data_IF_170568186694
#
_entry.id   IF_170568186694
#
_cell.length_a   1.000
_cell.length_b   1.000
_cell.length_c   1.000
_cell.angle_alpha   90.00
_cell.angle_beta   90.00
_cell.angle_gamma   90.00
#
_symmetry.space_group_name_H-M   'P 1'
#
loop_
_entity.id
_entity.type
_entity.pdbx_description
1 polymer ?
#
# COMPACT_ATOMS: atom_id res chain seq x y z
N UNK A 1 23.18 -1.33 21.60
CA UNK A 1 22.35 -0.69 20.43
C UNK A 1 21.49 -2.03 20.77
N UNK A 2 20.02 -2.17 20.59
CA UNK A 2 19.20 -3.21 20.85
C UNK A 2 19.71 -3.52 19.53
N UNK A 3 19.32 -5.14 19.46
CA UNK A 3 19.26 -5.61 17.98
C UNK A 3 17.59 -5.61 17.70
N UNK A 4 17.65 -6.14 16.68
CA UNK A 4 16.25 -6.08 16.11
C UNK A 4 15.40 -7.06 16.79
N UNK A 5 15.82 -8.04 17.08
CA UNK A 5 14.79 -9.30 18.30
C UNK A 5 14.81 -8.89 19.35
N UNK A 6 15.49 -8.26 19.83
CA UNK A 6 15.66 -7.48 21.37
C UNK A 6 13.86 -6.63 21.34
N UNK A 7 14.00 -5.70 19.65
CA UNK A 7 13.22 -4.42 19.98
C UNK A 7 11.89 -5.00 19.21
N UNK A 8 11.85 -6.02 18.48
CA UNK A 8 10.74 -7.02 18.50
C UNK A 8 10.11 -7.77 19.60
N UNK A 9 11.01 -8.53 20.86
CA UNK A 9 10.48 -9.03 21.89
C UNK A 9 10.12 -8.04 22.76
N UNK A 10 10.58 -6.54 22.49
CA UNK A 10 9.95 -5.67 23.71
C UNK A 10 8.70 -4.80 23.13
N UNK A 11 8.68 -4.95 22.09
CA UNK A 11 7.83 -4.43 21.17
C UNK A 11 6.03 -5.37 21.47
N UNK A 12 6.84 -6.50 21.84
CA UNK A 12 5.61 -7.44 21.95
C UNK A 12 4.79 -7.47 22.93
N UNK A 13 5.75 -6.94 23.99
CA UNK A 13 5.23 -6.39 25.68
C UNK A 13 3.96 -5.47 25.63
N UNK A 14 3.82 -4.72 24.42
CA UNK A 14 2.92 -3.76 24.36
C UNK A 14 1.80 -4.40 23.67
N UNK A 15 0.44 -3.55 24.77
CA UNK A 15 -0.91 -3.45 24.54
C UNK A 15 -1.34 -3.98 22.47
N UNK A 16 -2.08 -4.79 22.58
CA UNK A 16 -2.40 -4.90 20.52
C UNK A 16 -2.51 -3.45 19.75
N UNK A 17 -3.14 -2.56 20.55
CA UNK A 17 -3.83 -1.32 20.12
C UNK A 17 -2.09 -0.61 19.44
N UNK A 18 -1.53 -0.52 20.63
CA UNK A 18 -0.16 -0.08 21.00
C UNK A 18 1.11 -0.13 19.80
N UNK A 19 1.14 -1.55 19.59
CA UNK A 19 1.30 -2.56 18.90
C UNK A 19 1.27 -2.30 17.30
N UNK A 20 -0.20 -1.74 16.72
CA UNK A 20 -0.73 -1.37 15.82
C UNK A 20 -0.24 0.10 15.00
N UNK A 21 -0.18 0.54 15.93
CA UNK A 21 0.38 2.54 16.16
C UNK A 21 2.03 2.44 15.89
N UNK A 22 2.68 1.69 16.81
CA UNK A 22 4.04 1.11 16.54
C UNK A 22 4.30 0.78 14.97
N UNK A 23 3.62 -0.04 14.51
CA UNK A 23 3.86 -0.72 12.75
C UNK A 23 3.04 0.46 11.97
N UNK A 24 2.34 1.31 12.32
CA UNK A 24 1.94 2.48 11.52
C UNK A 24 3.27 3.28 11.07
N UNK A 25 4.02 3.59 12.20
CA UNK A 25 4.86 4.77 12.58
C UNK A 25 6.08 4.04 11.94
N UNK A 26 6.50 2.67 11.97
CA UNK A 26 7.60 2.38 11.27
C UNK A 26 7.17 1.88 10.06
N UNK A 27 6.10 1.94 9.57
CA UNK A 27 5.72 1.70 7.83
C UNK A 27 6.20 3.37 7.48
N UNK A 28 5.80 4.19 8.39
CA UNK A 28 5.57 5.62 7.75
C UNK A 28 7.20 6.28 7.72
N UNK A 29 7.54 5.56 8.33
CA UNK A 29 9.68 5.82 8.56
C UNK A 29 9.89 5.28 7.45
N UNK A 30 9.32 3.99 6.93
CA UNK A 30 10.19 3.45 6.05
C UNK A 30 9.66 4.61 4.31
N UNK A 31 8.65 4.96 4.79
CA UNK A 31 7.95 5.77 2.74
C UNK A 31 9.11 6.88 3.12
N UNK A 32 10.29 6.99 3.60
CA UNK A 32 11.03 8.55 3.79
C UNK A 32 11.96 8.02 2.44
N UNK A 33 12.24 6.57 2.35
CA UNK A 33 13.41 6.03 1.70
C UNK A 33 12.78 5.40 0.62
N UNK A 34 12.07 6.04 -0.32
CA UNK A 34 11.35 5.01 -1.60
C UNK A 34 12.09 4.36 -2.46
N UNK A 35 13.53 4.82 -2.54
CA UNK A 35 14.47 3.78 -3.36
C UNK A 35 14.59 2.68 -2.90
N UNK A 36 14.53 2.34 -1.59
CA UNK A 36 15.13 1.58 -0.59
C UNK A 36 14.11 0.79 0.03
N UNK A 37 12.99 1.20 -0.19
CA UNK A 37 11.90 0.45 0.63
C UNK A 37 11.23 -0.16 -0.07
N UNK A 38 11.96 -2.12 0.39
CA UNK A 38 11.30 -3.12 -0.07
C UNK A 38 9.10 -2.98 -0.02
N UNK A 39 8.86 -2.34 0.79
CA UNK A 39 7.05 -2.60 0.58
C UNK A 39 7.15 -1.74 -0.76
N UNK A 40 7.92 -0.58 -0.63
CA UNK A 40 7.53 0.28 -1.55
C UNK A 40 7.44 -0.33 -2.45
N UNK A 41 8.69 -0.93 -2.90
CA UNK A 41 9.00 -1.80 -4.22
C UNK A 41 8.13 -2.79 -4.36
N UNK A 42 7.36 -3.38 -3.58
CA UNK A 42 6.55 -4.76 -3.52
C UNK A 42 4.78 -4.49 -4.70
N UNK A 43 5.08 -2.84 -3.77
CA UNK A 43 3.33 -2.08 -3.85
C UNK A 43 3.65 -1.60 -5.42
N UNK A 44 4.33 -0.79 -5.97
CA UNK A 44 4.94 -1.15 -7.43
C UNK A 44 4.78 -1.75 -8.24
N UNK A 45 5.37 -2.71 -7.58
CA UNK A 45 5.01 -4.47 -8.59
C UNK A 45 3.94 -4.64 -9.20
N UNK A 46 3.01 -4.39 -7.47
CA UNK A 46 1.72 -4.95 -7.68
C UNK A 46 0.80 -3.76 -8.62
N UNK A 47 1.20 -2.47 -8.37
CA UNK A 47 0.39 -1.36 -8.94
C UNK A 47 0.82 -1.56 -10.61
N UNK A 48 1.95 -1.82 -11.19
CA UNK A 48 2.18 -2.03 -12.60
C UNK A 48 1.76 -3.30 -12.72
N UNK A 49 1.28 -4.38 -12.54
CA UNK A 49 0.55 -5.69 -12.77
C UNK A 49 -0.60 -5.34 -12.81
N UNK A 50 -1.22 -4.98 -11.88
CA UNK A 50 -2.30 -4.43 -12.05
C UNK A 50 -2.88 -3.71 -13.55
N UNK A 51 -1.88 -2.21 -13.61
CA UNK A 51 -1.84 -1.52 -14.76
C UNK A 51 -2.13 -2.25 -16.18
N UNK A 52 -1.33 -3.32 -16.00
CA UNK A 52 -1.00 -4.40 -17.48
C UNK A 52 -2.17 -5.13 -17.71
N UNK A 53 -3.02 -6.13 -16.77
CA UNK A 53 -3.99 -6.31 -16.62
C UNK A 53 -5.32 -5.77 -17.05
N UNK A 54 -5.19 -4.66 -16.77
CA UNK A 54 -6.02 -3.23 -17.54
C UNK A 54 -6.42 -2.77 -18.37
N UNK A 55 -5.08 -2.60 -18.73
CA UNK A 55 -4.64 -2.28 -20.45
C UNK A 55 -4.88 -3.62 -21.13
N UNK A 56 -4.72 -4.57 -20.81
CA UNK A 56 -5.40 -6.04 -21.82
C UNK A 56 -6.44 -6.34 -21.80
N UNK A 57 -7.51 -6.13 -20.50
CA UNK A 57 -8.98 -6.08 -20.74
C UNK A 57 -9.67 -5.13 -21.22
N UNK A 58 -9.07 -4.18 -21.66
CA UNK A 58 -9.31 -2.88 -22.72
C UNK A 58 -9.64 -3.48 -23.95
N UNK A 59 -7.66 -3.60 -24.17
CA UNK A 59 -7.17 -4.22 -25.62
C UNK A 59 -8.43 -5.34 -25.83
N UNK A 60 -8.86 -6.66 -25.16
CA UNK A 60 -9.39 -7.77 -25.57
C UNK A 60 -11.01 -7.15 -25.55
N UNK A 61 -11.28 -5.92 -25.52
CA UNK A 61 -12.95 -5.43 -25.15
C UNK A 61 -13.44 -6.23 -24.22
N UNK A 62 -12.96 -6.91 -23.34
CA UNK A 62 -13.55 -7.98 -22.12
C UNK A 62 -14.29 -7.13 -20.63
N UNK A 63 -13.85 -5.74 -20.96
CA UNK A 63 -14.67 -4.87 -20.13
C UNK A 63 -15.12 -3.37 -21.00
N UNK A 64 -16.22 -2.57 -20.25
CA UNK A 64 -16.34 -1.57 -20.75
C UNK A 64 -16.01 -0.11 -19.85
N UNK A 65 -14.89 0.27 -20.75
CA UNK A 65 -14.38 1.77 -20.03
C UNK A 65 -15.09 2.29 -19.70
N UNK A 66 -14.86 3.28 -19.22
CA UNK A 66 -15.53 4.78 -18.89
C UNK A 66 -13.99 5.62 -18.83
N UNK A 67 -14.69 6.70 -18.54
CA UNK A 67 -13.83 8.00 -18.90
C UNK A 67 -13.14 7.94 -17.55
N UNK A 68 -11.74 8.83 -17.28
CA UNK A 68 -10.95 8.29 -16.38
C UNK A 68 -10.88 9.59 -15.06
N UNK A 69 -11.56 10.79 -15.58
CA UNK A 69 -12.12 11.60 -14.75
C UNK A 69 -13.61 11.09 -13.79
N UNK A 70 -14.39 10.15 -14.27
CA UNK A 70 -15.26 9.53 -13.55
C UNK A 70 -14.94 8.67 -13.16
N UNK A 71 -14.00 8.09 -13.73
CA UNK A 71 -13.84 6.75 -13.01
C UNK A 71 -12.98 7.47 -11.02
N UNK A 72 -12.28 8.25 -10.88
CA UNK A 72 -11.55 9.17 -9.91
C UNK A 72 -12.84 9.63 -8.99
N UNK A 73 -13.62 10.10 -9.96
CA UNK A 73 -14.85 11.10 -9.22
C UNK A 73 -15.69 9.83 -7.95
N UNK A 74 -15.48 8.94 -8.54
CA UNK A 74 -16.47 7.85 -8.08
C UNK A 74 -15.62 6.90 -6.95
N UNK A 75 -14.56 6.96 -7.04
CA UNK A 75 -13.34 6.38 -6.05
C UNK A 75 -13.33 7.50 -4.80
N UNK A 76 -13.25 8.52 -4.98
CA UNK A 76 -13.45 10.19 -3.98
C UNK A 76 -14.55 9.65 -3.44
N UNK A 77 -16.14 9.43 -4.15
CA UNK A 77 -17.08 9.56 -3.31
C UNK A 77 -16.88 8.40 -2.57
N UNK A 78 -16.54 6.87 -2.80
CA UNK A 78 -16.53 6.17 -1.58
C UNK A 78 -15.37 6.01 -0.48
N UNK A 79 -14.66 7.13 -0.45
CA UNK A 79 -13.50 7.18 0.40
C UNK A 79 -14.22 8.23 1.24
N UNK A 80 -15.16 9.20 0.81
CA UNK A 80 -15.93 10.47 1.98
C UNK A 80 -16.93 9.72 2.59
N UNK A 81 -17.52 8.58 1.98
CA UNK A 81 -18.39 8.08 2.60
C UNK A 81 -17.89 6.93 4.05
#
# INVERSE_FOLDING_TARGET
>A
MLTVDEIFNEALTLPNASRVILVKKLVESLALDEETNPIYQTIQELWIEEAKKRIDEIRSSSVKAIPGEEALAQVRQLLES
#
